data_IF_856303972593
#
_entry.id   IF_856303972593
#
_cell.length_a   1.000
_cell.length_b   1.000
_cell.length_c   1.000
_cell.angle_alpha   90.00
_cell.angle_beta   90.00
_cell.angle_gamma   90.00
#
_symmetry.space_group_name_H-M   'P 1'
#
loop_
_entity.id
_entity.type
_entity.pdbx_description
1 polymer ?
#
# COMPACT_ATOMS: atom_id res chain seq x y z
N UNK A 1 -7.05 28.92 -13.19
CA UNK A 1 -6.86 29.47 -14.37
C UNK A 1 -6.73 28.95 -15.48
N UNK A 2 -7.29 30.11 -16.46
CA UNK A 2 -7.70 29.20 -17.53
C UNK A 2 -6.60 29.30 -19.04
N UNK A 3 -6.50 28.48 -19.44
CA UNK A 3 -5.64 28.83 -20.84
C UNK A 3 -5.80 28.89 -22.18
N UNK A 4 -7.16 28.71 -22.14
CA UNK A 4 -7.97 28.77 -23.57
C UNK A 4 -7.39 30.02 -24.23
N UNK A 5 -7.23 31.50 -23.71
CA UNK A 5 -7.01 32.59 -24.32
C UNK A 5 -5.92 33.18 -24.92
N UNK A 6 -4.68 32.05 -25.01
CA UNK A 6 -3.12 32.01 -25.44
C UNK A 6 -2.05 31.78 -24.44
N UNK A 7 -0.96 31.89 -25.46
CA UNK A 7 0.05 31.46 -25.22
C UNK A 7 0.42 32.21 -23.37
N UNK A 8 0.78 31.49 -22.61
CA UNK A 8 1.00 32.34 -21.00
C UNK A 8 2.87 32.43 -20.98
N UNK A 9 3.09 33.14 -21.04
CA UNK A 9 4.88 33.91 -20.89
C UNK A 9 4.80 34.24 -19.21
N UNK A 10 5.82 34.57 -18.53
CA UNK A 10 6.42 34.59 -17.36
C UNK A 10 5.63 33.82 -16.21
N UNK A 11 5.65 32.68 -16.58
CA UNK A 11 5.18 31.71 -15.48
C UNK A 11 6.55 31.40 -14.98
N UNK A 12 7.08 31.86 -13.35
CA UNK A 12 7.65 31.73 -12.39
C UNK A 12 7.70 29.79 -11.95
N UNK A 13 8.51 29.06 -12.22
CA UNK A 13 8.33 28.04 -11.03
C UNK A 13 9.24 27.94 -10.00
N UNK A 14 8.63 28.00 -9.07
CA UNK A 14 9.76 27.89 -8.22
C UNK A 14 10.25 26.03 -7.80
N UNK A 15 11.27 25.58 -7.73
CA UNK A 15 11.69 24.81 -7.05
C UNK A 15 11.54 24.28 -5.98
N UNK A 16 10.48 23.65 -5.54
CA UNK A 16 10.21 23.33 -3.87
C UNK A 16 11.20 22.96 -3.37
N UNK A 17 11.91 22.78 -1.99
CA UNK A 17 12.73 22.12 -1.55
C UNK A 17 12.69 20.32 -1.08
N UNK A 18 13.01 19.54 -1.28
CA UNK A 18 13.30 18.29 -1.25
C UNK A 18 13.46 17.81 -0.11
N UNK A 19 12.33 17.03 0.89
CA UNK A 19 12.99 16.64 2.20
C UNK A 19 12.93 15.08 2.14
N UNK A 20 13.67 14.51 3.32
CA UNK A 20 13.87 12.75 3.18
C UNK A 20 12.44 12.16 3.99
N UNK A 21 11.69 11.13 3.51
CA UNK A 21 11.06 10.38 4.53
C UNK A 21 11.65 9.08 4.41
N UNK A 22 11.99 8.43 6.00
CA UNK A 22 12.39 7.35 6.20
C UNK A 22 12.03 6.31 7.04
N UNK A 23 13.01 5.17 7.66
CA UNK A 23 12.22 4.30 8.19
C UNK A 23 12.40 2.94 7.73
N UNK A 24 12.26 1.74 8.65
CA UNK A 24 12.00 0.73 8.29
C UNK A 24 11.00 -0.22 7.80
N UNK A 25 10.85 -0.71 6.72
CA UNK A 25 9.89 -2.02 6.46
C UNK A 25 10.50 -3.59 7.22
N UNK A 26 9.10 -3.94 7.91
CA UNK A 26 9.22 -5.00 8.48
C UNK A 26 8.15 -6.23 8.57
N UNK A 27 9.02 -7.42 8.19
CA UNK A 27 8.07 -8.51 8.29
C UNK A 27 7.00 -8.40 9.85
N UNK A 28 5.92 -9.45 9.17
CA UNK A 28 5.17 -9.37 10.89
C UNK A 28 6.09 -10.33 12.00
N UNK A 29 5.40 -10.20 12.84
CA UNK A 29 6.27 -11.13 14.28
C UNK A 29 7.78 -10.75 14.23
N UNK A 30 8.36 -10.22 13.14
CA UNK A 30 9.66 -10.65 13.08
C UNK A 30 9.83 -11.84 12.71
N UNK A 31 9.29 -12.17 11.31
CA UNK A 31 9.61 -13.61 10.62
C UNK A 31 10.60 -13.32 9.83
N UNK A 32 11.14 -14.44 9.58
CA UNK A 32 12.19 -13.84 8.27
C UNK A 32 11.89 -14.45 7.37
N UNK A 33 12.23 -13.70 6.04
CA UNK A 33 11.80 -13.66 4.61
C UNK A 33 12.39 -14.78 3.94
N UNK A 34 11.28 -15.65 4.00
CA UNK A 34 11.90 -17.61 3.21
C UNK A 34 12.14 -17.24 2.00
N UNK A 35 12.25 -16.50 1.07
CA UNK A 35 12.82 -15.40 -0.07
C UNK A 35 12.89 -13.68 -0.02
N UNK A 36 13.61 -13.47 -1.01
CA UNK A 36 14.18 -12.50 -1.14
C UNK A 36 12.48 -11.60 -1.38
N UNK A 37 11.97 -10.40 -1.30
CA UNK A 37 10.38 -9.70 -1.26
C UNK A 37 10.81 -8.50 -1.62
N UNK A 38 10.52 -8.17 -2.88
CA UNK A 38 10.15 -6.33 -3.53
C UNK A 38 9.10 -5.62 -2.69
N UNK A 39 9.94 -4.89 -2.45
CA UNK A 39 8.42 -3.83 -1.85
C UNK A 39 8.75 -2.28 -2.32
N UNK A 40 7.51 -1.70 -2.83
CA UNK A 40 7.53 -0.36 -3.42
C UNK A 40 6.87 0.24 -1.70
N UNK A 41 7.93 1.60 -1.77
CA UNK A 41 7.33 2.58 -0.44
C UNK A 41 6.58 3.69 -1.48
N UNK A 42 5.36 4.24 -1.02
CA UNK A 42 5.27 5.52 -1.99
C UNK A 42 4.30 6.24 -0.44
N UNK A 43 4.55 7.63 -1.09
CA UNK A 43 4.12 8.86 -0.55
C UNK A 43 3.62 9.68 -1.52
N UNK A 44 2.14 9.87 -0.55
CA UNK A 44 1.16 11.18 -1.41
C UNK A 44 0.38 11.60 -0.57
N UNK A 45 -0.26 12.70 -1.19
CA UNK A 45 -0.71 13.73 -0.60
C UNK A 45 -2.17 14.31 -1.01
N UNK A 46 -2.37 13.03 -1.84
CA UNK A 46 -3.58 12.84 -2.58
C UNK A 46 -3.65 11.16 -3.15
N UNK A 47 -4.92 10.67 -2.71
CA UNK A 47 -4.57 8.95 -2.65
C UNK A 47 -5.21 8.78 -4.28
N UNK A 48 -5.75 9.75 -5.01
CA UNK A 48 -6.15 9.93 -6.14
C UNK A 48 -5.06 10.23 -7.45
N UNK A 49 -4.52 10.65 -6.90
CA UNK A 49 -3.28 11.39 -7.75
C UNK A 49 -1.77 10.41 -7.90
N UNK A 50 -0.84 10.83 -8.75
CA UNK A 50 0.48 9.99 -9.02
C UNK A 50 1.53 9.93 -7.42
N UNK A 51 2.00 9.42 -6.89
CA UNK A 51 2.74 9.41 -5.68
C UNK A 51 3.69 10.55 -5.55
N UNK A 52 3.84 11.50 -4.79
CA UNK A 52 4.85 12.55 -4.60
C UNK A 52 6.31 12.39 -4.81
N UNK A 53 6.72 11.00 -4.35
CA UNK A 53 7.63 10.07 -4.34
C UNK A 53 7.86 8.76 -3.88
N UNK A 54 8.27 8.19 -4.79
CA UNK A 54 8.37 6.75 -4.18
C UNK A 54 9.78 6.02 -4.17
N UNK A 55 10.07 4.68 -3.57
CA UNK A 55 11.38 4.51 -3.67
C UNK A 55 11.07 2.72 -3.49
N UNK A 56 12.07 1.82 -4.20
CA UNK A 56 11.76 -0.10 -3.84
C UNK A 56 12.94 -0.50 -3.73
N UNK A 57 12.56 -1.25 -2.27
CA UNK A 57 13.54 -2.23 -1.51
C UNK A 57 13.55 -3.56 -1.76
N UNK A 58 14.05 -4.55 -1.02
CA UNK A 58 14.10 -5.46 -0.79
C UNK A 58 14.38 -6.22 0.62
N UNK A 59 13.73 -6.53 1.03
CA UNK A 59 13.69 -7.57 2.13
C UNK A 59 14.91 -8.73 2.18
N UNK A 60 15.73 -8.94 2.04
CA UNK A 60 16.88 -10.06 1.58
C UNK A 60 15.97 -11.39 2.32
N UNK A 61 16.17 -12.73 2.02
CA UNK A 61 16.05 -14.12 2.51
C UNK A 61 16.60 -14.19 3.55
N UNK A 62 16.46 -14.41 4.65
CA UNK A 62 16.60 -14.54 5.99
C UNK A 62 16.74 -13.13 6.58
N UNK A 63 16.05 -12.16 5.97
CA UNK A 63 16.06 -11.04 6.77
C UNK A 63 14.54 -10.46 6.93
N UNK A 64 14.28 -10.01 8.41
CA UNK A 64 12.87 -9.48 8.48
C UNK A 64 13.15 -8.15 8.24
N UNK A 65 13.78 -7.18 7.79
CA UNK A 65 13.35 -6.04 7.65
C UNK A 65 14.50 -5.40 6.61
N UNK A 66 13.62 -4.17 5.63
CA UNK A 66 15.29 -3.21 4.94
C UNK A 66 14.85 -1.99 5.21
N UNK A 67 15.80 -1.15 5.05
CA UNK A 67 15.75 0.80 5.77
C UNK A 67 14.98 1.06 4.13
N UNK A 68 14.10 1.97 4.26
CA UNK A 68 13.74 2.75 2.88
C UNK A 68 14.20 4.33 3.33
N UNK A 69 14.29 5.00 1.85
CA UNK A 69 14.23 6.31 2.24
C UNK A 69 13.48 6.91 0.87
N UNK A 70 13.07 8.19 0.61
CA UNK A 70 12.53 8.69 -0.30
C UNK A 70 12.23 9.84 -0.33
N UNK A 71 12.26 10.77 -1.34
CA UNK A 71 12.36 12.14 -1.15
C UNK A 71 11.19 12.84 -1.30
N UNK A 72 10.62 13.95 -0.69
CA UNK A 72 9.22 14.23 -1.48
C UNK A 72 9.42 15.95 -1.32
N UNK A 73 8.58 16.53 -1.86
CA UNK A 73 8.39 17.67 -1.81
C UNK A 73 8.43 17.99 0.06
N UNK A 74 8.63 19.74 0.19
CA UNK A 74 8.35 19.92 1.61
C UNK A 74 7.05 20.39 1.91
N UNK A 75 5.85 19.61 2.45
CA UNK A 75 4.64 19.85 2.28
C UNK A 75 3.98 18.82 4.03
N UNK A 76 2.87 18.94 4.48
CA UNK A 76 2.24 18.49 5.11
C UNK A 76 1.00 17.38 4.69
N UNK A 77 0.83 16.81 5.54
CA UNK A 77 -0.45 15.17 5.06
C UNK A 77 0.50 14.24 4.39
N UNK A 78 1.32 13.60 4.59
CA UNK A 78 1.79 12.87 3.66
C UNK A 78 1.45 11.25 4.25
N UNK A 79 0.59 10.45 3.25
CA UNK A 79 0.12 9.35 3.60
C UNK A 79 1.44 8.83 2.76
N UNK A 80 1.72 7.55 3.47
CA UNK A 80 2.74 6.54 3.30
C UNK A 80 2.24 5.08 3.40
N UNK A 81 2.54 4.47 2.29
CA UNK A 81 2.09 3.40 1.95
C UNK A 81 3.17 2.24 1.25
N UNK A 82 3.03 0.99 1.54
CA UNK A 82 3.79 -0.08 1.28
C UNK A 82 2.96 -1.12 -0.07
N UNK A 83 3.56 -1.51 -0.61
CA UNK A 83 3.19 -2.59 -2.04
C UNK A 83 4.13 -3.07 -2.16
N UNK A 84 3.88 -4.51 -1.90
CA UNK A 84 4.20 -6.02 -2.23
C UNK A 84 3.98 -6.16 -3.43
N UNK A 85 5.83 -6.39 -4.16
CA UNK A 85 5.54 -6.99 -5.87
C UNK A 85 5.01 -8.15 -5.94
N UNK A 86 5.67 -9.04 -5.08
CA UNK A 86 6.17 -10.56 -5.32
C UNK A 86 4.73 -10.63 -4.34
N UNK A 87 3.91 -12.08 -5.05
CA UNK A 87 2.66 -12.95 -4.22
C UNK A 87 3.43 -13.38 -2.94
N UNK A 88 3.53 -12.98 -1.79
CA UNK A 88 3.61 -13.60 -0.54
C UNK A 88 2.45 -14.81 -0.08
N UNK A 89 2.22 -15.89 0.33
CA UNK A 89 1.15 -16.13 0.97
C UNK A 89 1.04 -15.65 2.36
N UNK A 90 0.04 -15.80 2.86
CA UNK A 90 -0.86 -14.46 4.23
C UNK A 90 -0.15 -13.28 4.16
N UNK A 91 0.20 -12.86 3.59
CA UNK A 91 0.83 -11.44 3.67
C UNK A 91 -0.05 -9.98 2.96
N UNK A 92 -0.77 -9.44 3.30
CA UNK A 92 -1.26 -7.79 2.95
C UNK A 92 -0.44 -7.61 1.90
N UNK A 93 -0.72 -7.43 0.54
CA UNK A 93 -0.27 -6.88 -0.18
C UNK A 93 0.18 -5.51 -0.23
N UNK A 94 -0.67 -4.56 0.56
CA UNK A 94 -0.87 -3.17 0.63
C UNK A 94 -1.29 -3.02 1.53
N UNK A 95 -0.44 -1.91 2.33
CA UNK A 95 -0.50 -1.22 3.76
C UNK A 95 -0.11 -0.13 3.91
N UNK A 96 -0.66 1.04 5.20
CA UNK A 96 -0.32 2.34 4.93
C UNK A 96 0.37 2.66 6.18
N UNK A 97 1.21 3.68 6.52
CA UNK A 97 1.52 3.48 7.76
C UNK A 97 0.49 5.04 8.65
N UNK A 98 0.33 4.52 10.17
CA UNK A 98 -0.79 4.71 11.24
C UNK A 98 -0.26 6.56 11.06
N UNK A 99 -0.92 7.20 10.10
CA UNK A 99 -1.13 8.61 10.15
C UNK A 99 -0.96 9.65 9.14
N UNK A 100 -0.74 10.91 9.42
CA UNK A 100 -0.07 11.70 8.35
C UNK A 100 1.65 11.85 8.61
N UNK A 101 2.29 12.08 8.28
CA UNK A 101 3.78 12.59 7.64
C UNK A 101 4.00 13.92 7.19
N UNK A 102 4.56 14.30 8.52
CA UNK A 102 4.57 16.38 8.26
C UNK A 102 6.44 16.44 7.60
N UNK A 103 7.01 16.71 6.46
CA UNK A 103 8.32 16.89 6.28
C UNK A 103 8.34 18.65 5.56
N UNK A 104 7.38 19.86 5.74
CA UNK A 104 7.59 21.07 5.42
C UNK A 104 8.97 21.76 6.12
N UNK A 105 9.14 21.42 7.70
CA UNK A 105 9.99 22.31 8.19
C UNK A 105 11.25 21.05 7.86
N UNK A 106 11.68 19.70 7.57
CA UNK A 106 12.62 19.19 7.59
C UNK A 106 12.35 17.50 7.53
N UNK A 107 13.24 16.71 7.53
CA UNK A 107 13.58 15.50 7.08
C UNK A 107 12.31 14.72 8.32
N UNK A 108 11.76 13.60 7.81
CA UNK A 108 11.15 12.50 9.07
C UNK A 108 11.79 11.43 8.72
N UNK A 109 12.16 10.83 10.56
CA UNK A 109 12.81 9.49 10.15
C UNK A 109 12.16 9.01 11.02
N UNK A 110 12.58 7.50 11.39
CA UNK A 110 11.32 6.52 12.52
C UNK A 110 10.20 6.57 11.56
N UNK A 111 9.87 5.90 10.49
CA UNK A 111 8.57 6.34 9.92
C UNK A 111 8.30 4.75 9.22
N UNK A 112 8.40 3.87 10.87
CA UNK A 112 8.49 2.12 10.45
C UNK A 112 7.06 1.76 9.81
N UNK A 113 7.08 1.02 8.71
CA UNK A 113 6.19 0.30 8.04
C UNK A 113 6.46 -1.64 8.88
N UNK A 114 4.72 -1.66 9.09
CA UNK A 114 4.98 -3.44 9.22
C UNK A 114 4.01 -3.94 8.44
N UNK A 115 4.48 -4.75 7.42
CA UNK A 115 4.02 -5.97 6.54
C UNK A 115 2.80 -6.56 7.28
N UNK A 116 1.74 -6.12 6.86
CA UNK A 116 0.27 -6.96 7.29
C UNK A 116 0.10 -8.44 7.57
N UNK A 117 -0.15 -9.20 8.22
CA UNK A 117 -0.78 -10.46 7.44
C UNK A 117 -1.97 -10.29 7.41
N UNK A 118 -2.41 -11.22 6.02
CA UNK A 118 -3.80 -11.59 5.48
C UNK A 118 -4.40 -12.31 6.47
N UNK A 119 -5.86 -12.15 7.13
CA UNK A 119 -6.38 -13.86 7.46
C UNK A 119 -6.58 -15.08 6.23
N UNK A 120 -6.55 -15.98 6.29
CA UNK A 120 -6.93 -16.79 5.32
C UNK A 120 -8.09 -17.12 5.38
N UNK A 121 -8.53 -17.09 3.77
CA UNK A 121 -9.99 -17.45 3.80
C UNK A 121 -10.15 -19.06 3.67
N UNK A 122 -10.48 -19.55 4.62
CA UNK A 122 -10.70 -21.26 3.91
C UNK A 122 -12.04 -21.73 3.75
N UNK A 123 -12.17 -22.74 3.32
CA UNK A 123 -13.20 -22.84 2.87
C UNK A 123 -13.48 -24.23 2.03
N UNK A 124 -14.56 -25.19 1.99
CA UNK A 124 -14.90 -26.89 1.18
C UNK A 124 -16.03 -26.42 -0.04
N UNK A 125 -15.03 -26.92 -1.19
CA UNK A 125 -15.80 -26.38 -2.38
C UNK A 125 -16.46 -27.61 -2.83
N UNK A 126 -17.45 -28.02 -2.93
CA UNK A 126 -18.48 -28.98 -3.08
C UNK A 126 -19.47 -28.88 -4.50
N UNK A 127 -19.32 -29.67 -5.03
CA UNK A 127 -19.82 -30.07 -6.16
C UNK A 127 -21.50 -30.46 -5.79
N UNK A 128 -22.37 -30.01 -6.66
CA UNK A 128 -23.99 -29.94 -6.19
C UNK A 128 -24.06 -31.64 -6.82
N UNK A 129 -24.69 -31.94 -5.96
CA UNK A 129 -25.03 -33.54 -5.73
C UNK A 129 -24.58 -34.56 -5.54
N UNK A 130 -22.84 -34.37 -5.16
CA UNK A 130 -21.47 -35.27 -4.56
C UNK A 130 -21.06 -35.65 -6.03
N UNK A 131 -21.10 -34.77 -6.69
CA UNK A 131 -20.32 -35.27 -8.23
C UNK A 131 -18.89 -35.44 -7.76
N UNK A 132 -18.41 -36.07 -8.44
CA UNK A 132 -17.00 -36.57 -8.71
C UNK A 132 -16.65 -35.38 -9.28
N UNK A 133 -15.18 -34.38 -9.22
CA UNK A 133 -14.31 -33.64 -10.52
C UNK A 133 -13.66 -35.21 -11.53
N UNK A 134 -14.52 -34.83 -12.34
CA UNK A 134 -13.62 -35.44 -13.66
C UNK A 134 -12.72 -34.68 -14.70
N UNK A 135 -11.69 -35.21 -15.09
CA UNK A 135 -10.47 -34.77 -15.45
C UNK A 135 -10.79 -33.46 -16.40
N UNK A 136 -11.28 -32.36 -16.29
CA UNK A 136 -11.69 -31.28 -17.15
C UNK A 136 -11.29 -30.09 -16.16
N UNK A 137 -10.40 -29.50 -16.94
CA UNK A 137 -9.74 -28.07 -16.32
C UNK A 137 -11.31 -26.91 -15.88
N UNK A 138 -11.52 -27.39 -14.57
CA UNK A 138 -12.96 -26.20 -14.25
C UNK A 138 -12.26 -25.21 -13.28
N UNK A 139 -12.14 -23.46 -14.20
CA UNK A 139 -11.30 -22.79 -13.59
C UNK A 139 -12.25 -22.08 -12.76
N UNK A 140 -12.11 -22.16 -11.33
CA UNK A 140 -12.66 -20.76 -10.20
C UNK A 140 -12.43 -20.02 -10.37
N UNK A 141 -13.42 -18.96 -10.26
CA UNK A 141 -12.92 -17.62 -10.09
C UNK A 141 -13.61 -17.79 -9.01
N UNK A 142 -12.79 -17.30 -7.44
CA UNK A 142 -13.07 -16.93 -6.20
C UNK A 142 -12.84 -15.34 -6.07
N UNK A 143 -14.02 -14.43 -6.33
CA UNK A 143 -14.26 -13.19 -6.10
C UNK A 143 -14.34 -12.90 -4.18
N UNK A 144 -13.73 -12.56 -3.59
CA UNK A 144 -13.91 -11.78 -1.87
C UNK A 144 -15.13 -10.29 -2.38
N UNK A 145 -15.13 -10.38 -1.53
CA UNK A 145 -16.88 -9.23 -1.46
C UNK A 145 -16.72 -9.02 -0.08
N UNK A 146 -16.44 -7.61 -0.10
CA UNK A 146 -16.52 -6.78 1.10
C UNK A 146 -17.92 -6.11 1.21
N UNK A 147 -18.40 -6.71 2.19
CA UNK A 147 -20.52 -5.82 2.41
C UNK A 147 -20.12 -5.35 3.78
N UNK A 148 -20.30 -4.12 4.37
CA UNK A 148 -20.78 -3.52 5.17
C UNK A 148 -21.87 -2.82 5.50
N UNK A 149 -22.69 -3.92 6.38
CA UNK A 149 -23.79 -4.13 6.77
C UNK A 149 -23.49 -2.84 7.43
N UNK A 150 -24.55 -1.67 7.16
CA UNK A 150 -25.23 -0.26 7.62
C UNK A 150 -26.10 -0.89 8.12
N UNK A 151 -26.63 -1.32 9.26
CA UNK A 151 -27.78 -1.46 10.17
C UNK A 151 -28.23 -0.36 10.79
N UNK A 152 -29.10 0.43 9.84
CA UNK A 152 -29.66 1.46 10.70
C UNK A 152 -30.86 1.07 11.22
N UNK A 153 -30.85 1.93 12.31
CA UNK A 153 -31.48 0.88 13.52
C UNK A 153 -32.80 2.34 13.12
N UNK A 154 -34.15 1.51 13.22
CA UNK A 154 -35.62 2.20 13.14
C UNK A 154 -35.13 3.06 14.99
N UNK A 155 -35.71 4.16 14.26
CA UNK A 155 -36.51 4.92 15.31
C UNK A 155 -37.64 4.32 15.75
N UNK A 156 -38.52 3.87 16.65
CA UNK A 156 -39.35 3.95 17.57
C UNK A 156 -39.63 4.75 18.81
N UNK A 157 -41.44 4.82 18.74
CA UNK A 157 -42.08 5.28 18.57
C UNK A 157 -42.03 7.30 18.55
#
# INVERSE_FOLDING_TARGET
MDVRAGNQANIDFSLLAGYTISGKVSLPEGQLASSSLSVRVEAMLNKDYPPNGWTDIVIQQGQNYADYSLVVPAACGYLVRYSVKDIVPNCVLQGYYDGEIDVSQGNATNKNLTILTGSTISGSVSLPGGATAIQLSYFLTLTPTNRQSTTRQPLMP
#
